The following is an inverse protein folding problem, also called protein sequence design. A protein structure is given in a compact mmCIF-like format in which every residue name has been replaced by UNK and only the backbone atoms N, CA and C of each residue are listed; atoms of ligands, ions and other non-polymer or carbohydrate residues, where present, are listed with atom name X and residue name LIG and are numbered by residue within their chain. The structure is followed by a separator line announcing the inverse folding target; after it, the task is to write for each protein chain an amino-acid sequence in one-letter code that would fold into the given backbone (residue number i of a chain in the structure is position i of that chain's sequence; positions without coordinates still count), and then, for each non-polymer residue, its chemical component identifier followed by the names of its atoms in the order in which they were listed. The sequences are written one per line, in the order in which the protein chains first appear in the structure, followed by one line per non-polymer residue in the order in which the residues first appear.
data_IF_522159411913
#
_entry.id   IF_522159411913
#
_cell.length_a   1.000
_cell.length_b   1.000
_cell.length_c   1.000
_cell.angle_alpha   90.00
_cell.angle_beta   90.00
_cell.angle_gamma   90.00
#
_symmetry.space_group_name_H-M   'P 1'
#
loop_
_entity.id
_entity.type
_entity.pdbx_description
1 polymer ?
#
# COMPACT_ATOMS: atom_id res chain seq x y z
N UNK A 1 -16.70 -14.34 15.64
CA UNK A 1 -16.76 -13.33 14.58
C UNK A 1 -15.30 -13.25 14.37
N UNK A 2 -15.75 -13.11 12.11
CA UNK A 2 -14.59 -12.63 11.53
C UNK A 2 -14.62 -10.93 11.80
N UNK A 3 -13.81 -10.53 11.91
CA UNK A 3 -14.00 -8.89 11.75
C UNK A 3 -13.75 -8.98 10.47
N UNK A 4 -14.78 -8.19 10.17
CA UNK A 4 -14.85 -7.58 8.67
C UNK A 4 -13.99 -6.59 8.38
N UNK A 5 -12.70 -6.45 8.02
CA UNK A 5 -11.85 -5.37 7.74
C UNK A 5 -12.73 -4.41 6.67
N UNK A 6 -12.72 -3.03 7.12
CA UNK A 6 -13.36 -2.01 6.20
C UNK A 6 -12.02 -1.64 4.93
N UNK A 7 -12.75 -2.81 3.80
CA UNK A 7 -11.97 -2.38 2.59
C UNK A 7 -11.98 -1.42 2.27
N UNK A 8 -13.56 -0.62 2.21
CA UNK A 8 -13.48 0.58 1.56
C UNK A 8 -12.88 2.02 2.34
N UNK A 9 -12.57 1.71 2.97
CA UNK A 9 -11.95 2.82 4.32
C UNK A 9 -10.59 2.49 3.55
N UNK A 10 -9.81 1.63 3.70
CA UNK A 10 -8.30 1.76 3.37
C UNK A 10 -8.06 2.15 1.75
N UNK A 11 -9.11 1.79 0.95
CA UNK A 11 -9.60 2.59 -0.17
C UNK A 11 -9.23 4.01 -0.42
N UNK A 12 -10.22 4.55 -0.09
CA UNK A 12 -10.30 6.12 0.73
C UNK A 12 -9.09 6.77 0.84
N UNK A 13 -8.43 6.05 1.73
CA UNK A 13 -6.94 6.74 3.05
C UNK A 13 -6.54 5.67 3.25
N UNK A 14 -5.51 5.05 2.41
CA UNK A 14 -4.67 3.77 2.77
C UNK A 14 -3.58 4.11 4.36
N UNK A 15 -3.14 5.20 3.73
CA UNK A 15 -2.26 6.16 4.87
C UNK A 15 -3.10 6.44 6.12
N UNK A 16 -4.53 5.95 6.34
CA UNK A 16 -4.67 6.58 7.28
C UNK A 16 -5.69 5.29 8.05
N UNK A 17 -5.75 4.36 7.15
CA UNK A 17 -5.94 2.90 7.46
C UNK A 17 -4.78 2.11 8.26
N UNK A 18 -3.41 2.25 7.56
CA UNK A 18 -2.21 1.62 7.97
C UNK A 18 -0.88 2.93 8.00
N UNK A 19 -0.36 2.04 9.28
CA UNK A 19 0.93 2.83 9.80
C UNK A 19 1.75 3.02 8.47
N UNK A 20 1.66 1.91 7.56
CA UNK A 20 3.29 1.13 7.06
C UNK A 20 2.41 0.52 6.12
N UNK A 21 2.58 -0.10 4.47
CA UNK A 21 2.89 -0.51 3.45
C UNK A 21 2.84 -1.96 4.06
N UNK A 22 3.86 -2.17 5.00
CA UNK A 22 4.18 -3.60 5.25
C UNK A 22 2.88 -3.92 6.33
N UNK A 23 2.13 -3.18 7.05
CA UNK A 23 0.79 -3.86 7.44
C UNK A 23 -0.43 -4.16 6.75
N UNK A 24 -0.33 -3.86 5.09
CA UNK A 24 -1.24 -3.91 4.72
C UNK A 24 -0.54 -5.51 3.91
N UNK A 25 0.60 -6.00 3.57
CA UNK A 25 0.64 -7.15 3.68
C UNK A 25 0.32 -8.47 4.75
N UNK A 26 1.03 -7.75 6.02
CA UNK A 26 0.28 -8.81 6.87
C UNK A 26 -1.37 -8.73 7.77
N UNK A 27 -2.02 -8.23 6.83
CA UNK A 27 -3.33 -8.15 6.96
C UNK A 27 -3.98 -9.15 6.46
N UNK A 28 -4.61 -10.30 7.65
CA UNK A 28 -5.07 -11.74 7.08
C UNK A 28 -6.48 -11.02 6.44
N UNK A 29 -7.16 -10.36 6.88
CA UNK A 29 -8.63 -9.94 6.58
C UNK A 29 -8.57 -9.58 5.18
N UNK A 30 -7.55 -9.37 4.33
CA UNK A 30 -7.33 -9.22 2.62
C UNK A 30 -6.67 -10.30 1.83
N UNK A 31 -7.58 -10.60 0.62
CA UNK A 31 -7.02 -11.29 -0.39
C UNK A 31 -5.70 -10.22 -0.94
N UNK A 32 -4.77 -11.23 -1.70
CA UNK A 32 -3.40 -10.42 -2.61
C UNK A 32 -4.24 -9.28 -3.32
N UNK A 33 -5.13 -9.55 -4.35
CA UNK A 33 -5.55 -8.57 -5.13
C UNK A 33 -5.88 -7.34 -4.13
N UNK A 34 -6.90 -7.73 -3.01
CA UNK A 34 -7.20 -6.41 -2.19
C UNK A 34 -6.01 -5.50 -2.04
N UNK A 35 -4.79 -6.68 -1.47
CA UNK A 35 -4.01 -5.85 -0.66
C UNK A 35 -3.12 -5.07 -2.01
N UNK A 36 -2.82 -5.67 -3.21
CA UNK A 36 -2.45 -4.84 -3.76
C UNK A 36 -3.08 -3.38 -4.68
N UNK A 37 -4.68 -3.58 -4.53
CA UNK A 37 -5.41 -2.24 -4.50
C UNK A 37 -5.11 -1.43 -3.50
N UNK A 38 -4.84 -1.48 -2.58
CA UNK A 38 -4.85 -0.81 -1.23
C UNK A 38 -3.35 0.18 -1.77
N UNK A 39 -1.91 -0.76 -1.69
CA UNK A 39 -0.92 -0.62 -2.20
C UNK A 39 -0.88 0.79 -3.62
N UNK A 40 -1.43 0.18 -4.84
CA UNK A 40 -1.11 0.87 -5.36
C UNK A 40 -1.89 2.45 -5.38
N UNK A 41 -3.21 2.57 -4.46
CA UNK A 41 -3.56 3.72 -4.31
C UNK A 41 -3.19 4.36 -3.50
N UNK A 42 -2.01 3.96 -2.66
CA UNK A 42 -1.42 4.12 -1.83
C UNK A 42 0.18 5.14 -2.59
N UNK A 43 0.61 4.44 -3.04
CA UNK A 43 1.41 4.66 -4.02
C UNK A 43 1.24 6.09 -4.64
N UNK A 44 0.03 6.01 -5.29
CA UNK A 44 -0.77 7.14 -6.16
C UNK A 44 -0.96 8.32 -5.24
N UNK A 45 -1.04 7.89 -4.19
CA UNK A 45 -1.53 9.32 -3.13
C UNK A 45 -0.17 9.87 -2.65
N UNK A 46 0.90 9.08 -2.06
CA UNK A 46 2.19 9.50 -1.65
C UNK A 46 2.81 10.29 -3.44
N UNK A 47 2.85 10.13 -4.80
CA UNK A 47 3.18 10.31 -5.77
C UNK A 47 2.59 11.74 -6.14
N UNK A 48 1.01 11.92 -6.09
CA UNK A 48 0.36 13.04 -6.01
C UNK A 48 0.42 14.22 -4.89
N UNK A 49 0.51 13.67 -3.59
CA UNK A 49 0.88 14.85 -2.65
C UNK A 49 2.36 15.38 -3.24
N UNK A 50 3.13 14.90 -4.10
CA UNK A 50 4.19 15.82 -4.28
C UNK A 50 3.83 16.79 -5.36
N UNK A 51 2.93 16.98 -6.18
CA UNK A 51 2.48 18.68 -6.55
C UNK A 51 2.57 19.24 -5.79
N UNK A 52 1.90 19.52 -4.81
CA UNK A 52 1.21 20.09 -3.91
C UNK A 52 1.85 20.68 -2.58
N UNK A 53 2.82 20.12 -2.15
CA UNK A 53 3.85 20.75 -0.71
C UNK A 53 5.11 20.30 -1.16
N UNK A 54 5.55 21.00 -2.37
CA UNK A 54 7.21 21.40 -2.47
C UNK A 54 8.15 22.76 -2.07
N UNK A 55 7.28 22.46 -0.22
CA UNK A 55 8.09 23.38 0.37
C UNK A 55 8.27 22.51 1.98
N UNK A 56 9.05 21.32 2.01
CA UNK A 56 9.57 21.60 3.60
C UNK A 56 9.72 20.28 3.98
N UNK A 57 8.91 19.00 3.88
CA UNK A 57 9.16 17.67 4.45
C UNK A 57 9.39 16.65 3.40
N UNK A 58 10.41 16.39 2.72
CA UNK A 58 11.15 15.79 1.92
C UNK A 58 12.51 14.24 2.58
N UNK A 59 12.28 14.38 3.92
CA UNK A 59 13.18 13.34 4.48
C UNK A 59 13.15 11.99 4.48
N UNK A 60 11.57 12.00 4.19
CA UNK A 60 11.11 10.20 4.45
C UNK A 60 10.03 9.61 2.92
N UNK A 61 9.87 10.92 2.40
CA UNK A 61 9.11 10.45 1.21
C UNK A 61 9.46 9.27 0.04
N UNK A 62 10.87 9.42 -0.30
CA UNK A 62 11.26 8.84 -1.11
C UNK A 62 11.58 7.38 -0.52
N UNK A 63 11.11 6.82 0.67
CA UNK A 63 11.57 5.97 1.53
C UNK A 63 10.11 4.84 1.40
N UNK A 64 9.28 6.12 1.41
CA UNK A 64 7.74 5.70 1.51
C UNK A 64 7.29 4.99 0.22
N UNK A 65 7.41 5.74 -0.96
CA UNK A 65 7.05 5.11 -2.40
C UNK A 65 7.83 3.65 -2.18
N UNK A 66 9.23 3.92 -1.96
CA UNK A 66 9.73 2.79 -2.53
C UNK A 66 9.69 1.59 -1.36
N UNK A 67 8.89 2.14 -0.51
CA UNK A 67 8.21 0.74 0.57
C UNK A 67 7.26 0.24 -0.29
N UNK A 68 5.96 1.19 -0.23
CA UNK A 68 5.06 0.49 -0.77
C UNK A 68 5.11 0.02 -2.47
N UNK A 69 5.82 0.44 -3.10
CA UNK A 69 6.16 -0.37 -3.86
C UNK A 69 7.14 -2.19 -3.88
N UNK A 70 8.01 -1.88 -3.26
CA UNK A 70 8.75 -3.34 -2.64
C UNK A 70 7.35 -4.61 -2.33
N UNK A 71 6.59 -3.66 -1.21
CA UNK A 71 5.35 -4.38 -0.98
C UNK A 71 4.40 -5.13 -2.42
N UNK A 72 4.09 -3.91 -2.93
CA UNK A 72 3.90 -4.75 -4.39
C UNK A 72 4.33 -5.81 -5.17
N UNK A 73 5.49 -5.63 -5.11
CA UNK A 73 6.48 -6.41 -6.07
C UNK A 73 6.04 -7.60 -5.28
N UNK A 74 6.62 -8.02 -4.12
CA UNK A 74 6.13 -8.80 -3.10
C UNK A 74 4.79 -9.82 -3.11
N UNK A 75 3.78 -9.08 -3.38
CA UNK A 75 2.37 -9.53 -3.46
C UNK A 75 2.28 -10.23 -5.07
N UNK A 76 3.10 -9.41 -6.13
CA UNK A 76 2.89 -10.02 -7.46
C UNK A 76 4.00 -10.87 -7.55
N UNK A 77 5.12 -11.05 -7.30
CA UNK A 77 5.94 -11.84 -7.85
C UNK A 77 6.00 -12.97 -6.82
N UNK A 78 5.12 -13.24 -5.37
CA UNK A 78 4.76 -14.49 -4.72
C UNK A 78 3.55 -14.74 -5.36
N UNK A 79 2.44 -14.13 -6.00
CA UNK A 79 1.50 -15.04 -7.03
C UNK A 79 2.22 -15.48 -8.20
N UNK A 80 3.01 -14.80 -8.64
CA UNK A 80 3.49 -15.54 -10.01
C UNK A 80 4.94 -16.60 -9.58
N UNK A 81 4.39 -17.35 -9.50
CA UNK A 81 4.82 -18.36 -9.34
C UNK A 81 4.49 -19.08 -10.41
N UNK A 82 4.62 -19.82 -11.71
CA UNK A 82 4.15 -20.17 -12.67
C UNK A 82 5.45 -20.99 -12.81
N UNK A 83 5.31 -22.58 -12.14
CA UNK A 83 6.52 -23.49 -12.83
C UNK A 83 6.22 -23.74 -14.24
N UNK A 84 6.82 -23.50 -14.99
CA UNK A 84 7.50 -24.66 -15.96
C UNK A 84 8.76 -24.08 -16.70
#
# INVERSE_FOLDING_TARGET
MSVSFDYDKALENPALAFDTPEAVLSQAGLSDAQKIEILRRWLFDATEIADAEAEGMEADRPLLERRVALALESLTNGNDVEPA
#
